data_IF_116503034747
#
_entry.id   IF_116503034747
#
_cell.length_a   1.000
_cell.length_b   1.000
_cell.length_c   1.000
_cell.angle_alpha   90.00
_cell.angle_beta   90.00
_cell.angle_gamma   90.00
#
_symmetry.space_group_name_H-M   'P 1'
#
loop_
_entity.id
_entity.type
_entity.pdbx_description
1 polymer ?
#
# COMPACT_ATOMS: atom_id res chain seq x y z
N UNK A 1 19.35 -40.88 -29.87
CA UNK A 1 20.08 -39.96 -29.16
C UNK A 1 18.91 -38.87 -29.25
N UNK A 2 18.85 -38.02 -28.31
CA UNK A 2 17.08 -37.32 -28.05
C UNK A 2 17.70 -35.95 -28.98
N UNK A 3 16.32 -35.75 -30.00
CA UNK A 3 15.67 -34.30 -28.45
C UNK A 3 14.68 -34.16 -29.08
N UNK A 4 13.76 -33.44 -27.81
CA UNK A 4 12.64 -33.51 -27.30
C UNK A 4 11.45 -32.06 -28.50
N UNK A 5 10.22 -32.39 -28.52
CA UNK A 5 9.74 -31.25 -29.10
C UNK A 5 9.85 -29.83 -27.69
N UNK A 6 9.75 -28.68 -28.37
CA UNK A 6 9.25 -27.46 -27.65
C UNK A 6 8.52 -26.50 -28.16
N UNK A 7 7.49 -27.09 -27.74
CA UNK A 7 5.91 -25.99 -28.05
C UNK A 7 6.43 -25.03 -27.36
N UNK A 8 6.06 -23.84 -28.51
CA UNK A 8 6.45 -22.56 -28.24
C UNK A 8 5.23 -22.02 -28.10
N UNK A 9 4.98 -21.79 -26.13
CA UNK A 9 3.55 -21.14 -25.65
C UNK A 9 4.17 -19.69 -25.54
N UNK A 10 3.49 -19.20 -26.66
CA UNK A 10 3.05 -17.55 -26.49
C UNK A 10 1.93 -16.99 -25.52
N UNK A 11 2.39 -16.74 -24.07
CA UNK A 11 1.75 -16.36 -23.41
C UNK A 11 1.49 -15.13 -23.69
N UNK A 12 0.46 -15.01 -24.31
CA UNK A 12 -0.59 -14.14 -24.07
C UNK A 12 -0.85 -13.33 -22.81
N UNK A 13 0.06 -12.47 -22.21
CA UNK A 13 -0.48 -12.08 -20.38
C UNK A 13 -0.65 -10.90 -21.18
N UNK A 14 -2.59 -10.64 -21.32
CA UNK A 14 -3.35 -9.85 -21.35
C UNK A 14 -3.47 -9.62 -19.50
N UNK A 15 -2.48 -8.25 -19.71
CA UNK A 15 -2.62 -8.14 -17.65
C UNK A 15 -4.25 -7.69 -18.03
N UNK A 16 -5.59 -8.40 -17.96
CA UNK A 16 -6.49 -7.71 -17.28
C UNK A 16 -6.25 -7.39 -16.00
N UNK A 17 -6.94 -6.16 -15.54
CA UNK A 17 -6.93 -5.49 -14.42
C UNK A 17 -7.83 -6.02 -13.86
N UNK A 18 -8.01 -6.10 -12.77
CA UNK A 18 -9.24 -6.90 -11.89
C UNK A 18 -10.06 -6.19 -11.75
N UNK A 19 -11.06 -6.87 -12.81
CA UNK A 19 -12.40 -6.34 -12.98
C UNK A 19 -13.52 -6.49 -11.66
N UNK A 20 -12.70 -6.18 -10.55
CA UNK A 20 -13.84 -6.04 -8.83
C UNK A 20 -12.75 -5.18 -7.85
N UNK A 21 -12.60 -4.91 -7.24
CA UNK A 21 -12.12 -3.71 -6.20
C UNK A 21 -11.01 -4.98 -5.33
N UNK A 22 -10.30 -4.96 -4.98
CA UNK A 22 -9.95 -6.11 -4.13
C UNK A 22 -10.80 -6.17 -2.55
N UNK A 23 -11.37 -7.16 -2.30
CA UNK A 23 -12.31 -6.77 -1.49
C UNK A 23 -11.54 -6.70 0.01
N UNK A 24 -11.85 -5.78 1.15
CA UNK A 24 -11.31 -5.62 2.13
C UNK A 24 -10.41 -6.60 2.69
N UNK A 25 -9.17 -6.43 2.39
CA UNK A 25 -8.45 -7.49 3.67
C UNK A 25 -7.03 -6.25 3.68
N UNK A 26 -7.62 -5.18 4.54
CA UNK A 26 -6.63 -4.07 4.69
C UNK A 26 -5.76 -4.92 5.44
N UNK A 27 -4.04 -5.10 4.91
CA UNK A 27 -3.62 -5.60 6.17
C UNK A 27 -2.98 -4.69 6.86
N UNK A 28 -2.86 -4.64 8.34
CA UNK A 28 -1.89 -4.15 9.29
C UNK A 28 -0.62 -3.60 8.40
N UNK A 29 0.32 -3.08 8.87
CA UNK A 29 1.46 -2.83 8.31
C UNK A 29 2.01 -2.12 9.95
N UNK A 30 3.34 -2.32 10.42
CA UNK A 30 4.34 -1.61 11.35
C UNK A 30 5.18 -0.93 10.94
N UNK A 31 5.57 0.59 11.43
CA UNK A 31 6.86 1.34 11.01
C UNK A 31 7.59 0.83 10.93
N UNK A 32 8.43 -0.37 10.86
CA UNK A 32 9.70 -0.92 10.83
C UNK A 32 9.54 -1.66 9.29
N UNK A 33 8.47 -2.55 9.28
CA UNK A 33 7.58 -2.99 8.19
C UNK A 33 8.02 -2.57 6.83
N UNK A 34 7.08 -1.47 7.14
CA UNK A 34 7.27 0.04 6.35
C UNK A 34 7.97 0.54 5.28
N UNK A 35 9.10 0.79 6.38
CA UNK A 35 10.39 1.42 6.56
C UNK A 35 11.29 0.42 5.40
N UNK A 36 11.17 -1.12 5.95
CA UNK A 36 12.13 -2.07 4.60
C UNK A 36 11.29 -2.23 3.74
N UNK A 37 10.25 -2.36 3.52
CA UNK A 37 9.50 -2.40 2.09
C UNK A 37 9.52 -0.85 1.60
N UNK A 38 9.53 0.35 1.79
CA UNK A 38 10.06 1.57 1.36
C UNK A 38 11.56 0.67 0.57
N UNK A 39 12.67 0.24 1.41
CA UNK A 39 14.18 0.54 0.95
C UNK A 39 14.22 -0.19 0.12
N UNK A 40 13.24 -1.42 -0.02
CA UNK A 40 13.29 -2.53 -1.12
C UNK A 40 12.54 -2.21 -2.37
N UNK A 41 11.86 -0.63 -1.95
CA UNK A 41 11.46 -0.79 -3.53
C UNK A 41 10.04 -0.98 -3.52
N UNK A 42 9.24 -1.66 -2.61
CA UNK A 42 8.06 -2.51 -2.93
C UNK A 42 6.65 -1.82 -2.84
N UNK A 43 6.61 -0.38 -2.25
CA UNK A 43 5.60 0.71 -2.13
C UNK A 43 5.97 1.27 -3.51
N UNK A 44 4.80 1.32 -4.33
CA UNK A 44 3.88 1.95 -5.21
C UNK A 44 4.11 3.26 -4.80
N UNK A 45 2.54 3.45 -4.17
CA UNK A 45 2.00 4.61 -3.91
C UNK A 45 1.96 4.78 -1.92
N UNK A 46 1.69 5.93 -2.10
CA UNK A 46 1.01 6.38 -0.60
C UNK A 46 0.45 7.24 -0.04
N UNK A 47 -0.88 6.96 -0.03
CA UNK A 47 -2.31 7.39 0.04
C UNK A 47 -2.51 8.45 1.89
N UNK A 48 -3.09 9.32 1.79
CA UNK A 48 -3.57 9.89 2.97
C UNK A 48 -5.18 10.37 2.68
N UNK A 49 -5.77 9.37 3.34
CA UNK A 49 -7.17 9.40 3.20
C UNK A 49 -7.39 9.92 4.85
N UNK A 50 -8.84 10.56 4.08
CA UNK A 50 -9.91 10.54 5.45
C UNK A 50 -10.41 9.38 6.48
N UNK A 51 -10.55 9.49 7.36
CA UNK A 51 -11.19 8.41 8.28
C UNK A 51 -12.61 8.70 8.24
N UNK A 52 -12.80 7.37 7.57
CA UNK A 52 -14.45 7.32 7.14
C UNK A 52 -15.35 7.19 8.47
N UNK A 53 -15.20 6.93 9.07
CA UNK A 53 -15.78 6.48 11.00
C UNK A 53 -15.68 7.36 12.14
N UNK A 54 -14.76 8.27 11.57
CA UNK A 54 -14.25 9.30 12.88
C UNK A 54 -14.95 10.48 13.10
N UNK A 55 -15.56 10.31 14.05
CA UNK A 55 -16.31 11.87 14.55
C UNK A 55 -16.04 12.85 14.41
N UNK A 56 -14.58 13.05 14.60
CA UNK A 56 -13.64 13.99 13.81
C UNK A 56 -13.11 13.90 12.44
N UNK A 57 -12.40 14.93 11.97
CA UNK A 57 -11.43 14.93 10.75
C UNK A 57 -10.68 14.09 11.30
N UNK A 58 -10.09 13.01 11.02
CA UNK A 58 -8.58 11.89 11.58
C UNK A 58 -8.13 11.13 10.18
N UNK A 59 -6.77 11.73 9.68
CA UNK A 59 -6.39 10.95 8.35
C UNK A 59 -5.70 9.65 8.99
N UNK A 60 -6.07 9.13 8.08
CA UNK A 60 -5.01 7.62 8.12
C UNK A 60 -4.00 7.40 6.67
N UNK A 61 -2.85 6.78 7.08
CA UNK A 61 -2.03 6.16 5.76
C UNK A 61 -2.43 5.06 5.14
N UNK A 62 -2.25 4.96 4.21
CA UNK A 62 -2.41 3.84 3.29
C UNK A 62 -1.17 3.84 2.17
N UNK A 63 -0.72 2.39 2.31
CA UNK A 63 0.34 2.25 1.41
C UNK A 63 0.06 1.07 0.20
N UNK A 64 0.12 1.41 -0.67
CA UNK A 64 0.45 0.36 -1.98
C UNK A 64 1.49 -0.46 -2.07
N UNK A 65 1.58 -1.06 -2.22
CA UNK A 65 2.98 -2.31 -2.82
C UNK A 65 2.21 -2.49 -4.34
N UNK A 66 3.42 -2.09 -4.75
CA UNK A 66 4.09 -2.90 -6.57
C UNK A 66 3.35 -4.05 -7.23
N UNK A 67 2.71 -5.21 -5.84
CA UNK A 67 2.30 -6.45 -5.52
C UNK A 67 0.52 -6.26 -6.27
N UNK A 68 0.13 -5.10 -5.29
CA UNK A 68 -1.53 -4.84 -5.51
C UNK A 68 -2.21 -5.11 -4.03
N UNK A 69 -1.01 -5.62 -3.08
CA UNK A 69 -1.49 -5.33 -1.65
C UNK A 69 -1.68 -4.47 -1.20
N UNK A 70 -2.38 -3.68 -0.36
CA UNK A 70 -2.81 -2.10 0.39
C UNK A 70 -2.70 -2.48 1.90
N UNK A 71 -2.15 -1.64 2.76
CA UNK A 71 -2.05 -1.69 3.95
C UNK A 71 -1.46 -0.59 4.52
N UNK A 72 -2.70 -0.87 6.16
CA UNK A 72 -2.63 0.71 6.96
C UNK A 72 -1.62 0.22 7.92
N UNK A 73 -1.21 1.59 8.15
CA UNK A 73 -0.04 2.12 8.98
C UNK A 73 -0.70 1.61 10.35
N UNK A 74 -0.13 0.63 11.67
CA UNK A 74 -0.93 0.27 12.45
C UNK A 74 0.71 0.70 14.00
N UNK A 75 -0.34 0.93 15.31
CA UNK A 75 0.96 1.18 16.33
C UNK A 75 1.41 -0.39 16.70
N UNK A 76 1.76 -0.57 17.56
CA UNK A 76 2.30 -2.14 18.12
C UNK A 76 0.75 -2.41 18.93
N UNK A 77 0.19 -1.94 19.07
CA UNK A 77 -1.33 -2.39 19.94
C UNK A 77 -2.19 -3.07 18.41
N UNK A 78 -2.11 -2.91 17.74
CA UNK A 78 -2.53 -3.33 16.17
C UNK A 78 -3.24 -1.95 16.10
N UNK A 79 -3.61 -1.00 16.39
CA UNK A 79 -4.39 0.21 16.48
C UNK A 79 -4.23 0.83 14.96
N UNK A 80 -5.17 1.63 13.85
CA UNK A 80 -4.61 1.96 13.25
C UNK A 80 -4.16 3.14 13.34
N UNK A 81 -3.15 3.73 12.96
CA UNK A 81 -2.19 5.10 13.25
C UNK A 81 -3.32 6.31 12.09
N UNK A 82 -4.03 7.34 13.53
CA UNK A 82 -4.60 8.04 13.23
C UNK A 82 -3.92 9.49 13.57
N UNK A 83 -4.17 10.36 12.33
CA UNK A 83 -3.46 11.74 12.45
C UNK A 83 -4.83 13.03 12.40
N UNK A 84 -4.50 13.76 13.39
CA UNK A 84 -5.80 14.97 13.41
C UNK A 84 -5.36 16.18 11.94
N UNK A 85 -4.48 16.13 11.62
CA UNK A 85 -4.53 16.66 9.83
C UNK A 85 -3.91 15.94 9.39
N UNK A 86 -4.17 16.60 7.84
CA UNK A 86 -3.25 16.45 6.98
C UNK A 86 -1.58 16.56 6.97
N UNK A 87 -1.34 17.85 7.82
CA UNK A 87 0.15 18.54 7.72
C UNK A 87 0.78 17.06 9.23
N UNK A 88 0.00 16.94 10.12
CA UNK A 88 0.49 15.30 10.59
C UNK A 88 0.88 14.47 10.48
N UNK A 89 0.13 13.97 9.36
CA UNK A 89 -0.09 12.82 8.59
C UNK A 89 1.51 13.22 7.83
N UNK A 90 1.94 14.05 6.51
CA UNK A 90 2.62 14.53 5.68
C UNK A 90 3.86 14.47 6.73
N UNK A 91 4.20 14.93 7.91
CA UNK A 91 5.30 14.57 8.98
C UNK A 91 5.51 13.27 9.34
N UNK A 92 4.68 12.50 9.46
CA UNK A 92 4.87 11.45 9.77
C UNK A 92 5.47 10.69 8.69
N UNK A 93 5.01 10.56 6.97
CA UNK A 93 5.29 9.85 6.01
C UNK A 93 6.79 10.59 6.08
N UNK A 94 7.26 11.63 6.10
CA UNK A 94 8.52 12.38 6.15
C UNK A 94 9.69 11.24 7.20
N UNK A 95 9.18 11.18 8.27
CA UNK A 95 10.28 10.30 9.22
C UNK A 95 10.24 8.77 8.65
N UNK A 96 9.13 8.33 7.68
CA UNK A 96 9.01 7.44 7.17
C UNK A 96 9.81 7.25 5.85
N UNK A 97 10.82 8.42 5.07
CA UNK A 97 11.23 8.73 4.53
C UNK A 97 10.52 8.75 3.01
N UNK A 98 9.19 8.61 3.15
CA UNK A 98 8.02 8.76 1.87
C UNK A 98 8.66 10.96 1.50
N UNK A 99 8.71 10.61 0.14
CA UNK A 99 8.64 11.91 -0.29
C UNK A 99 7.65 12.29 -0.98
N UNK A 100 6.46 11.62 -1.64
CA UNK A 100 5.22 11.99 -2.09
C UNK A 100 4.19 11.42 -1.67
N UNK A 101 3.25 12.04 -1.32
CA UNK A 101 1.77 10.98 -0.99
C UNK A 101 1.04 11.92 -1.95
N UNK A 102 -0.33 11.65 -2.33
CA UNK A 102 -1.55 11.59 -2.56
C UNK A 102 -2.92 11.84 -1.14
N UNK A 103 -3.39 13.29 -1.77
CA UNK A 103 -4.60 13.45 -0.65
C UNK A 103 -5.77 13.00 -1.19
N UNK A 104 -6.36 11.93 -0.53
CA UNK A 104 -7.94 11.83 -0.51
C UNK A 104 -9.28 11.82 -0.14
N UNK A 105 -10.05 13.32 -0.16
CA UNK A 105 -11.23 13.40 0.55
C UNK A 105 -12.34 12.71 0.11
#
# INVERSE_FOLDING_TARGET
MRIQRDSVTVASSTQRLPRSPPRLKDLKVKKGEIVESRRKGEIAEVHIVQAPSAKRKEWILLFKERQGYSHFLVTDDEKVCSYSSVDTAIEALRTLGFKRAEIMF
#
